data_IF_228667771124
#
_entry.id   IF_228667771124
#
_cell.length_a   1.000
_cell.length_b   1.000
_cell.length_c   1.000
_cell.angle_alpha   90.00
_cell.angle_beta   90.00
_cell.angle_gamma   90.00
#
_symmetry.space_group_name_H-M   'P 1'
#
loop_
_entity.id
_entity.type
_entity.pdbx_description
1 polymer ?
#
# COMPACT_ATOMS: atom_id res chain seq x y z
N UNK A 1 -2.48 -23.79 19.69
CA UNK A 1 -1.55 -24.53 20.60
C UNK A 1 -1.36 -23.57 21.78
N UNK A 2 -1.60 -22.57 22.31
CA UNK A 2 -1.05 -21.40 23.81
C UNK A 2 -1.99 -22.53 24.38
N UNK A 3 -3.61 -22.72 24.57
CA UNK A 3 -4.34 -23.17 25.12
C UNK A 3 -4.14 -24.14 26.18
N UNK A 4 -3.35 -25.25 25.42
CA UNK A 4 -2.83 -26.68 25.66
C UNK A 4 -1.58 -26.46 26.97
N UNK A 5 -0.55 -25.25 26.79
CA UNK A 5 0.48 -24.99 27.72
C UNK A 5 -0.33 -24.39 28.96
N UNK A 6 -0.73 -24.01 29.20
CA UNK A 6 -1.54 -23.25 30.25
C UNK A 6 -2.67 -24.15 30.96
N UNK A 7 -3.22 -25.16 30.53
CA UNK A 7 -4.76 -25.75 31.32
C UNK A 7 -4.17 -26.98 31.62
N UNK A 8 -3.79 -27.16 32.34
CA UNK A 8 -3.55 -28.80 32.67
C UNK A 8 -4.87 -30.12 32.79
N UNK A 9 -6.22 -29.39 32.42
CA UNK A 9 -7.60 -29.83 32.86
C UNK A 9 -7.52 -30.64 31.20
N UNK A 10 -7.01 -29.89 30.29
CA UNK A 10 -7.37 -30.02 28.67
C UNK A 10 -5.80 -30.86 28.28
N UNK A 11 -4.78 -31.19 29.08
CA UNK A 11 -3.57 -32.28 28.34
C UNK A 11 -4.55 -33.69 28.61
N UNK A 12 -4.63 -33.82 29.99
CA UNK A 12 -4.90 -35.03 30.60
C UNK A 12 -5.69 -36.12 29.71
N UNK A 13 -7.36 -35.31 29.08
CA UNK A 13 -7.75 -36.51 28.35
C UNK A 13 -7.26 -36.54 26.64
N UNK A 14 -6.27 -35.80 26.03
CA UNK A 14 -5.38 -36.14 25.13
C UNK A 14 -4.07 -36.75 25.10
N UNK A 15 -3.82 -37.03 26.20
CA UNK A 15 -2.60 -37.88 26.65
C UNK A 15 -3.00 -39.54 26.65
N UNK A 16 -4.46 -39.09 26.86
CA UNK A 16 -4.93 -40.98 27.29
C UNK A 16 -5.25 -41.13 26.07
N UNK A 17 -5.85 -40.48 25.24
CA UNK A 17 -6.51 -40.54 23.49
C UNK A 17 -4.92 -41.46 23.38
N UNK A 18 -4.16 -40.66 23.11
CA UNK A 18 -2.84 -40.70 22.72
C UNK A 18 -1.63 -42.08 23.11
N UNK A 19 -2.26 -42.78 24.18
CA UNK A 19 -1.38 -43.50 25.01
C UNK A 19 -0.03 -43.28 25.48
N UNK A 20 -0.48 -41.72 25.98
CA UNK A 20 1.18 -41.01 26.35
C UNK A 20 1.41 -41.42 28.18
N UNK A 21 2.38 -41.95 28.63
CA UNK A 21 2.51 -41.54 29.80
C UNK A 21 1.97 -40.27 30.68
N UNK A 22 1.55 -40.55 31.90
CA UNK A 22 1.72 -39.58 33.04
C UNK A 22 2.76 -38.52 33.27
N UNK A 23 2.34 -37.57 33.01
CA UNK A 23 3.18 -36.30 32.94
C UNK A 23 3.97 -36.29 31.51
N UNK A 24 3.60 -36.40 30.18
CA UNK A 24 3.59 -35.78 28.88
C UNK A 24 3.27 -34.26 28.78
N UNK A 25 4.24 -33.73 28.21
CA UNK A 25 4.41 -32.46 28.09
C UNK A 25 4.08 -32.67 26.80
N UNK A 26 3.24 -31.69 25.96
CA UNK A 26 3.15 -31.81 24.09
C UNK A 26 4.32 -31.43 23.55
N UNK A 27 4.86 -30.39 24.52
CA UNK A 27 6.40 -30.11 23.49
C UNK A 27 7.32 -29.63 24.96
N UNK A 28 8.81 -29.94 25.02
CA UNK A 28 9.56 -29.52 25.45
C UNK A 28 9.82 -28.03 26.20
N UNK A 29 9.93 -27.65 27.43
CA UNK A 29 9.95 -25.94 27.83
C UNK A 29 11.15 -25.27 26.90
N UNK A 30 11.92 -26.39 26.21
CA UNK A 30 13.22 -26.01 25.88
C UNK A 30 13.18 -25.18 23.90
N UNK A 31 12.11 -25.67 23.81
CA UNK A 31 11.24 -25.61 22.31
C UNK A 31 10.08 -24.66 22.73
N UNK A 32 9.44 -24.30 23.70
CA UNK A 32 8.78 -23.49 23.77
C UNK A 32 8.90 -21.84 23.16
N UNK A 33 9.88 -21.20 23.51
CA UNK A 33 10.25 -19.89 22.71
C UNK A 33 10.42 -19.67 21.42
N UNK A 34 10.75 -20.80 20.92
CA UNK A 34 10.86 -21.06 19.43
C UNK A 34 9.46 -21.40 18.43
N UNK A 35 8.73 -21.95 18.97
CA UNK A 35 7.13 -22.30 18.97
C UNK A 35 6.45 -20.32 19.38
N UNK A 36 6.63 -20.13 19.93
CA UNK A 36 6.04 -18.85 20.30
C UNK A 36 6.59 -17.35 19.16
N UNK A 37 7.84 -17.69 19.58
CA UNK A 37 8.60 -17.04 18.28
C UNK A 37 8.13 -17.50 16.69
N UNK A 38 7.54 -18.13 16.41
CA UNK A 38 6.82 -18.95 14.82
C UNK A 38 5.53 -18.34 15.06
N UNK A 39 4.47 -18.27 15.90
CA UNK A 39 3.25 -18.20 16.15
C UNK A 39 3.36 -15.93 15.91
N UNK A 40 4.23 -15.49 16.77
CA UNK A 40 4.38 -14.16 16.29
C UNK A 40 4.73 -13.60 15.10
N UNK A 41 5.75 -14.40 14.29
CA UNK A 41 5.75 -14.24 12.98
C UNK A 41 4.88 -14.38 12.25
N UNK A 42 4.23 -15.43 12.52
CA UNK A 42 3.21 -15.63 11.42
C UNK A 42 2.51 -14.78 11.47
N UNK A 43 1.66 -13.91 13.13
CA UNK A 43 0.74 -13.20 13.08
C UNK A 43 0.76 -11.82 12.93
N UNK A 44 2.10 -11.31 12.93
CA UNK A 44 3.10 -10.23 12.32
C UNK A 44 2.92 -10.43 10.69
N UNK A 45 2.90 -10.88 9.80
CA UNK A 45 2.95 -11.57 8.12
C UNK A 45 1.81 -11.28 7.84
N UNK A 46 0.70 -11.75 9.00
CA UNK A 46 -0.97 -11.59 8.36
C UNK A 46 -1.44 -9.96 8.81
N UNK A 47 -0.73 -9.37 9.57
CA UNK A 47 -0.68 -8.23 10.21
C UNK A 47 -0.25 -7.44 8.88
N UNK A 48 1.10 -7.64 8.27
CA UNK A 48 1.42 -6.65 7.39
C UNK A 48 0.50 -7.03 5.78
N UNK A 49 0.37 -8.03 6.06
CA UNK A 49 -0.62 -8.75 4.49
C UNK A 49 -1.63 -7.99 4.59
N UNK A 50 -2.69 -7.91 5.60
CA UNK A 50 -3.59 -6.86 5.56
C UNK A 50 -3.51 -5.58 5.33
N UNK A 51 -2.76 -5.22 6.37
CA UNK A 51 -2.16 -3.75 6.17
C UNK A 51 -1.90 -3.09 4.85
N UNK A 52 -1.13 -3.99 3.89
CA UNK A 52 -0.59 -4.15 2.71
C UNK A 52 -1.97 -3.78 1.49
N UNK A 53 -2.98 -4.90 1.78
CA UNK A 53 -4.33 -5.00 1.37
C UNK A 53 -5.24 -3.44 1.63
N UNK A 54 -5.05 -3.30 2.74
CA UNK A 54 -6.33 -2.26 3.23
C UNK A 54 -5.39 -0.51 3.23
N UNK A 55 -4.00 -0.68 3.02
CA UNK A 55 -3.63 0.72 2.44
C UNK A 55 -3.31 0.95 0.83
N UNK A 56 -3.92 0.05 0.10
CA UNK A 56 -4.51 -0.12 -1.67
C UNK A 56 -5.31 1.19 -1.27
N UNK A 57 -5.32 2.70 -1.94
CA UNK A 57 -6.01 3.27 -2.47
C UNK A 57 -7.46 2.90 -3.48
N UNK A 58 -8.82 3.29 -2.60
CA UNK A 58 -9.67 2.94 -2.88
C UNK A 58 -9.85 3.33 -4.68
N UNK A 59 -10.33 1.98 -5.50
CA UNK A 59 -10.77 2.79 -6.89
C UNK A 59 -10.82 3.90 -7.34
N UNK A 60 -10.39 5.18 -7.18
CA UNK A 60 -10.79 5.83 -8.15
C UNK A 60 -11.94 6.05 -9.32
N UNK A 61 -12.72 6.50 -9.39
CA UNK A 61 -12.96 6.01 -11.36
C UNK A 61 -12.48 7.16 -12.02
N UNK A 62 -12.52 6.56 -12.87
CA UNK A 62 -12.04 7.33 -13.97
C UNK A 62 -11.39 8.58 -14.10
N UNK A 63 -10.19 9.21 -13.94
CA UNK A 63 -9.59 10.54 -13.67
C UNK A 63 -10.03 10.99 -15.09
N UNK A 64 -10.85 11.88 -15.83
CA UNK A 64 -10.45 12.25 -16.81
C UNK A 64 -10.18 13.33 -16.32
N UNK A 65 -8.63 12.98 -17.65
CA UNK A 65 -7.65 14.22 -17.71
C UNK A 65 -8.83 15.51 -18.63
N UNK A 66 -8.41 16.77 -18.10
CA UNK A 66 -9.21 18.07 -18.50
C UNK A 66 -8.45 18.20 -19.96
N UNK A 67 -9.13 18.86 -20.62
CA UNK A 67 -9.69 19.90 -21.03
C UNK A 67 -11.47 20.64 -21.86
N UNK A 68 -11.33 21.13 -21.25
CA UNK A 68 -12.57 22.47 -21.54
C UNK A 68 -12.23 23.90 -20.84
N UNK A 69 -10.87 24.00 -21.24
CA UNK A 69 -10.39 25.10 -20.64
C UNK A 69 -10.45 26.52 -21.82
N UNK A 70 -10.97 25.94 -22.67
CA UNK A 70 -12.07 27.14 -24.12
C UNK A 70 -13.24 27.18 -23.91
N UNK A 71 -13.84 26.11 -23.62
CA UNK A 71 -15.28 26.12 -23.54
C UNK A 71 -16.36 26.85 -22.19
N UNK A 72 -16.67 27.88 -22.23
CA UNK A 72 -17.45 28.34 -21.06
C UNK A 72 -18.56 27.48 -20.15
N UNK A 73 -18.15 27.27 -19.33
CA UNK A 73 -19.28 26.38 -18.90
C UNK A 73 -20.29 27.00 -17.93
N UNK A 74 -20.31 28.53 -18.32
CA UNK A 74 -21.75 29.40 -18.11
C UNK A 74 -21.75 30.56 -19.51
N UNK A 75 -22.33 30.67 -19.70
CA UNK A 75 -22.89 31.70 -20.56
C UNK A 75 -24.12 32.43 -20.20
N UNK A 76 -24.57 34.01 -20.33
CA UNK A 76 -25.45 34.51 -19.98
C UNK A 76 -26.20 35.42 -21.11
N UNK A 77 -27.12 35.71 -21.26
CA UNK A 77 -27.99 36.53 -22.32
C UNK A 77 -28.87 37.16 -21.18
N UNK A 78 -29.03 38.79 -21.88
CA UNK A 78 -30.44 39.33 -21.27
C UNK A 78 -31.73 38.90 -22.83
N UNK A 79 -32.60 38.46 -22.66
CA UNK A 79 -33.82 39.17 -22.82
C UNK A 79 -35.09 39.35 -22.47
N UNK A 80 -35.66 40.50 -23.03
CA UNK A 80 -37.16 41.18 -22.44
C UNK A 80 -36.58 41.72 -21.00
N UNK A 81 -35.57 42.16 -20.79
CA UNK A 81 -35.12 42.98 -19.49
C UNK A 81 -35.10 41.45 -18.36
N UNK A 82 -34.73 40.56 -18.71
CA UNK A 82 -34.65 39.52 -18.07
C UNK A 82 -33.00 38.96 -18.15
N UNK A 83 -32.04 38.76 -17.09
CA UNK A 83 -30.73 38.14 -17.54
C UNK A 83 -31.23 36.95 -16.94
N UNK A 84 -30.69 36.24 -18.09
CA UNK A 84 -30.77 34.48 -17.34
C UNK A 84 -29.39 34.15 -17.85
N UNK A 85 -28.91 33.58 -17.12
CA UNK A 85 -27.40 33.05 -16.94
C UNK A 85 -27.24 31.81 -16.34
N UNK A 86 -26.63 30.64 -17.68
CA UNK A 86 -26.69 29.21 -17.43
C UNK A 86 -25.48 28.51 -17.20
N UNK A 87 -25.11 27.83 -16.36
CA UNK A 87 -24.27 27.06 -16.06
C UNK A 87 -24.64 25.22 -16.04
N UNK A 88 -23.71 24.69 -16.90
CA UNK A 88 -24.16 23.21 -16.96
C UNK A 88 -22.24 22.76 -16.65
N UNK A 89 -22.79 21.81 -15.84
CA UNK A 89 -21.61 20.81 -15.07
C UNK A 89 -21.87 19.49 -15.33
N UNK A 90 -21.15 18.36 -15.32
CA UNK A 90 -19.61 18.87 -15.72
C UNK A 90 -19.41 18.87 -17.43
N UNK A 91 -20.56 19.71 -18.21
CA UNK A 91 -20.73 19.87 -19.74
C UNK A 91 -20.04 18.48 -20.42
N UNK A 92 -20.55 17.21 -20.05
CA UNK A 92 -20.13 16.37 -20.50
C UNK A 92 -21.08 15.50 -21.48
N UNK A 93 -21.20 14.74 -21.73
CA UNK A 93 -22.19 13.31 -22.79
C UNK A 93 -22.98 12.99 -21.23
N UNK A 94 -23.91 12.52 -21.01
CA UNK A 94 -24.28 11.87 -20.12
C UNK A 94 -25.35 12.75 -19.07
N UNK A 95 -24.77 12.76 -17.75
CA UNK A 95 -25.50 13.13 -16.59
C UNK A 95 -24.75 14.35 -16.29
N UNK A 96 -25.49 15.64 -16.62
CA UNK A 96 -25.11 16.97 -16.28
C UNK A 96 -26.08 17.41 -14.82
N UNK A 97 -25.55 18.26 -14.18
CA UNK A 97 -26.83 19.70 -13.54
C UNK A 97 -26.62 20.99 -14.01
N UNK A 98 -28.16 20.94 -14.53
CA UNK A 98 -28.19 22.59 -15.04
C UNK A 98 -28.40 24.11 -14.04
N UNK A 99 -27.70 24.84 -13.79
CA UNK A 99 -28.04 26.13 -13.38
C UNK A 99 -28.40 26.87 -13.67
N UNK A 100 -29.75 27.77 -13.63
CA UNK A 100 -29.93 28.91 -14.22
C UNK A 100 -30.42 29.83 -12.98
N UNK A 101 -29.71 30.87 -13.57
CA UNK A 101 -30.05 32.15 -12.71
C UNK A 101 -31.06 33.29 -13.60
N UNK A 102 -32.30 33.92 -13.36
CA UNK A 102 -33.11 34.01 -13.80
C UNK A 102 -33.47 35.73 -13.04
N UNK A 103 -33.18 36.56 -13.35
CA UNK A 103 -33.86 38.25 -12.61
C UNK A 103 -33.91 39.42 -13.35
N UNK A 104 -34.77 39.60 -13.27
CA UNK A 104 -35.35 40.83 -14.40
C UNK A 104 -34.71 42.47 -13.44
N UNK A 105 -33.95 43.09 -14.52
CA UNK A 105 -33.18 44.15 -14.32
C UNK A 105 -33.72 45.36 -14.04
N UNK A 106 -35.26 45.53 -13.95
CA UNK A 106 -36.17 46.12 -13.17
C UNK A 106 -36.37 46.26 -11.69
N UNK A 107 -36.62 47.04 -10.85
CA UNK A 107 -36.77 47.05 -9.38
C UNK A 107 -37.69 47.78 -9.17
N UNK A 108 -38.93 47.18 -8.66
CA UNK A 108 -39.14 46.03 -8.42
C UNK A 108 -39.53 45.51 -9.71
N UNK A 109 -39.06 44.02 -9.64
CA UNK A 109 -39.56 43.36 -10.94
C UNK A 109 -40.96 43.29 -11.76
N UNK A 110 -41.72 43.48 -12.63
CA UNK A 110 -42.79 43.99 -13.26
C UNK A 110 -43.70 42.85 -12.85
N UNK A 111 -43.05 41.14 -12.76
CA UNK A 111 -43.94 40.30 -12.78
C UNK A 111 -42.97 38.94 -12.09
N UNK A 112 -43.52 38.48 -10.91
CA UNK A 112 -42.94 36.90 -10.99
C UNK A 112 -42.81 36.10 -11.22
N UNK A 113 -41.54 35.32 -11.15
CA UNK A 113 -41.45 34.17 -12.13
C UNK A 113 -41.82 33.34 -11.72
N UNK A 114 -42.90 32.52 -12.70
CA UNK A 114 -43.83 31.26 -12.31
C UNK A 114 -42.69 29.61 -12.22
N UNK A 115 -42.33 29.59 -13.43
CA UNK A 115 -42.14 28.77 -14.09
C UNK A 115 -40.47 28.76 -15.09
N UNK A 116 -39.10 27.92 -15.44
CA UNK A 116 -37.88 28.13 -16.01
C UNK A 116 -38.15 26.42 -16.51
N UNK A 117 -38.25 26.55 -18.01
CA UNK A 117 -37.85 25.28 -18.60
C UNK A 117 -36.93 25.22 -19.37
N UNK A 118 -36.39 23.93 -19.23
CA UNK A 118 -35.36 24.13 -20.46
C UNK A 118 -34.72 23.42 -21.73
N UNK A 119 -35.29 23.84 -22.79
CA UNK A 119 -35.19 22.85 -23.83
C UNK A 119 -34.23 22.59 -24.50
N UNK A 120 -33.49 21.50 -25.12
CA UNK A 120 -32.53 20.77 -24.85
C UNK A 120 -32.73 20.57 -26.55
N UNK A 121 -32.28 20.59 -27.76
CA UNK A 121 -31.70 20.50 -28.99
C UNK A 121 -30.83 20.18 -29.37
N UNK A 122 -30.27 18.53 -30.44
CA UNK A 122 -29.02 18.83 -31.01
C UNK A 122 -28.89 19.14 -32.53
N UNK A 123 -27.57 20.08 -32.70
CA UNK A 123 -28.03 20.55 -33.72
C UNK A 123 -26.77 19.49 -35.13
N UNK A 124 -26.10 18.62 -34.29
CA UNK A 124 -25.23 17.82 -35.55
C UNK A 124 -26.78 16.66 -36.11
N UNK A 125 -27.76 16.45 -35.60
CA UNK A 125 -28.43 15.63 -36.56
C UNK A 125 -29.98 15.80 -35.48
N UNK A 126 -30.98 15.53 -36.65
CA UNK A 126 -32.36 15.83 -35.62
C UNK A 126 -32.56 14.63 -34.95
N UNK A 127 -32.30 14.97 -33.73
CA UNK A 127 -33.07 14.05 -32.22
C UNK A 127 -34.44 14.83 -31.72
N UNK A 128 -34.95 15.41 -32.23
CA UNK A 128 -35.97 16.23 -31.61
C UNK A 128 -35.61 17.59 -30.54
N UNK A 129 -36.77 17.77 -29.82
CA UNK A 129 -36.47 18.44 -28.75
C UNK A 129 -37.16 18.03 -27.73
N UNK A 130 -35.97 18.23 -26.30
CA UNK A 130 -36.42 17.58 -25.17
C UNK A 130 -36.52 18.81 -24.11
N UNK A 131 -37.52 18.52 -23.48
CA UNK A 131 -37.66 20.03 -22.27
C UNK A 131 -38.00 19.23 -20.82
N UNK A 132 -36.82 20.06 -19.79
CA UNK A 132 -37.48 19.38 -18.48
C UNK A 132 -37.67 21.10 -17.62
N UNK A 133 -38.84 20.73 -17.08
CA UNK A 133 -39.08 22.18 -15.69
C UNK A 133 -37.83 21.92 -14.59
N UNK A 134 -37.17 23.44 -14.36
CA UNK A 134 -36.42 23.43 -13.76
C UNK A 134 -36.82 23.94 -12.12
N UNK A 135 -36.44 23.39 -11.33
CA UNK A 135 -37.18 23.21 -9.94
C UNK A 135 -36.27 24.71 -8.97
N UNK A 136 -36.49 25.26 -8.58
CA UNK A 136 -36.57 26.72 -7.82
C UNK A 136 -35.65 26.17 -6.52
N UNK A 137 -34.60 26.34 -6.45
CA UNK A 137 -34.02 25.93 -5.14
C UNK A 137 -33.10 27.36 -4.30
N UNK A 138 -33.51 28.59 -5.00
CA UNK A 138 -33.71 29.75 -3.85
C UNK A 138 -34.42 30.98 -5.15
N UNK A 139 -34.41 32.00 -4.52
CA UNK A 139 -34.88 32.54 -5.23
C UNK A 139 -33.97 33.74 -6.60
N UNK A 140 -34.57 32.81 -7.56
CA UNK A 140 -34.44 33.49 -9.07
C UNK A 140 -33.03 32.80 -9.35
N UNK A 141 -32.78 31.43 -8.66
CA UNK A 141 -31.84 30.22 -8.80
C UNK A 141 -32.44 29.05 -9.20
N UNK A 142 -32.85 28.13 -10.18
CA UNK A 142 -33.69 27.36 -10.95
C UNK A 142 -32.35 26.15 -11.33
N UNK A 143 -32.54 25.01 -10.94
CA UNK A 143 -32.19 23.73 -10.99
C UNK A 143 -32.79 22.32 -11.85
N UNK A 144 -31.74 21.62 -12.40
CA UNK A 144 -32.30 20.70 -12.88
C UNK A 144 -31.60 19.85 -13.09
N UNK A 145 -31.73 18.05 -12.80
CA UNK A 145 -30.50 17.29 -13.58
C UNK A 145 -31.22 16.36 -14.19
N UNK A 146 -29.99 15.43 -15.02
CA UNK A 146 -30.40 14.94 -16.13
C UNK A 146 -29.65 14.85 -17.12
N UNK A 147 -29.86 13.50 -17.97
CA UNK A 147 -28.63 12.93 -19.49
C UNK A 147 -29.48 13.84 -20.24
N UNK A 148 -29.56 14.57 -20.55
CA UNK A 148 -30.18 15.54 -21.68
C UNK A 148 -29.28 15.85 -22.52
N UNK A 149 -27.90 16.10 -22.42
CA UNK A 149 -26.68 15.84 -23.30
C UNK A 149 -25.89 14.61 -23.50
N UNK A 150 -27.27 14.35 -24.55
CA UNK A 150 -26.66 12.71 -24.71
C UNK A 150 -25.52 12.15 -25.35
N UNK A 151 -25.07 13.40 -26.30
CA UNK A 151 -23.76 13.39 -27.75
C UNK A 151 -23.44 14.66 -27.22
N UNK A 152 -21.68 14.17 -27.78
CA UNK A 152 -20.59 15.39 -27.93
C UNK A 152 -21.18 16.26 -29.27
N UNK A 153 -20.64 17.64 -29.10
CA UNK A 153 -21.18 18.39 -30.11
C UNK A 153 -22.19 19.96 -29.71
N UNK A 154 -22.28 20.40 -30.78
CA UNK A 154 -23.39 21.73 -30.73
C UNK A 154 -24.59 21.02 -30.55
N UNK A 155 -25.20 21.76 -29.36
CA UNK A 155 -26.39 21.83 -28.71
C UNK A 155 -26.90 23.54 -28.86
N UNK A 156 -28.33 23.57 -28.50
CA UNK A 156 -29.06 25.04 -28.63
C UNK A 156 -29.80 24.31 -27.50
N UNK A 157 -29.71 25.33 -26.53
CA UNK A 157 -30.31 24.72 -25.01
C UNK A 157 -31.48 26.02 -25.29
N UNK A 158 -32.60 26.21 -25.31
CA UNK A 158 -33.60 27.37 -24.57
C UNK A 158 -33.88 27.43 -23.27
N UNK A 159 -33.77 28.55 -22.82
CA UNK A 159 -34.29 28.65 -21.27
C UNK A 159 -35.67 29.87 -21.24
N UNK A 160 -36.49 29.42 -21.39
CA UNK A 160 -37.87 29.72 -21.54
C UNK A 160 -38.40 29.64 -19.82
N UNK A 161 -38.51 31.69 -19.55
CA UNK A 161 -38.60 32.27 -18.35
C UNK A 161 -40.20 32.70 -18.28
N UNK A 162 -41.27 31.96 -18.02
CA UNK A 162 -42.32 31.88 -17.66
C UNK A 162 -42.72 33.08 -16.51
N UNK A 163 -43.66 34.49 -16.93
CA UNK A 163 -43.93 35.47 -16.06
C UNK A 163 -45.34 35.64 -15.72
N UNK A 164 -45.74 35.97 -14.70
CA UNK A 164 -47.31 35.85 -14.56
C UNK A 164 -47.67 36.87 -15.29
N UNK A 165 -48.34 36.45 -16.00
CA UNK A 165 -49.20 37.87 -17.19
C UNK A 165 -48.56 38.68 -18.10
N UNK A 166 -47.27 38.11 -18.01
CA UNK A 166 -46.40 38.55 -19.40
C UNK A 166 -46.04 37.15 -20.38
N UNK A 167 -45.59 37.46 -21.57
CA UNK A 167 -45.08 36.79 -22.19
C UNK A 167 -43.97 35.83 -22.00
N UNK A 168 -43.60 34.73 -22.25
CA UNK A 168 -42.75 33.80 -22.17
C UNK A 168 -40.75 34.23 -22.75
N UNK A 169 -39.90 34.67 -22.03
CA UNK A 169 -38.77 35.00 -22.17
C UNK A 169 -38.02 33.95 -22.75
N UNK A 170 -37.61 33.69 -24.04
CA UNK A 170 -36.89 32.86 -24.28
C UNK A 170 -35.07 33.36 -24.20
N UNK A 171 -34.41 32.77 -24.22
CA UNK A 171 -32.54 32.59 -24.16
C UNK A 171 -32.59 32.02 -24.51
N UNK A 172 -31.62 31.74 -25.54
CA UNK A 172 -31.12 31.00 -26.73
C UNK A 172 -29.61 30.62 -26.46
N UNK A 173 -29.12 29.89 -26.01
CA UNK A 173 -27.59 29.38 -25.64
C UNK A 173 -27.19 27.83 -26.27
N UNK A 174 -25.97 29.07 -27.45
CA UNK A 174 -25.35 27.84 -28.09
C UNK A 174 -24.17 27.19 -27.43
N UNK A 175 -24.41 25.75 -27.08
CA UNK A 175 -23.89 25.15 -26.11
C UNK A 175 -22.74 24.11 -26.77
N UNK A 176 -21.67 23.98 -26.84
CA UNK A 176 -20.51 23.27 -27.36
C UNK A 176 -20.26 21.90 -25.75
N UNK A 177 -21.02 20.90 -25.98
CA UNK A 177 -20.30 19.66 -25.29
C UNK A 177 -19.12 18.99 -25.87
N UNK A 178 -18.39 19.16 -24.97
CA UNK A 178 -16.69 18.65 -25.17
C UNK A 178 -16.85 16.67 -25.55
N UNK A 179 -16.31 16.38 -26.82
CA UNK A 179 -15.93 14.73 -26.27
C UNK A 179 -15.80 14.58 -25.21
N UNK A 180 -16.11 12.85 -24.67
CA UNK A 180 -15.97 12.58 -23.51
C UNK A 180 -13.94 12.25 -23.76
N UNK A 181 -13.07 12.62 -22.63
CA UNK A 181 -12.08 13.02 -23.12
C UNK A 181 -11.40 11.29 -22.70
N UNK A 182 -9.95 10.74 -23.68
CA UNK A 182 -10.23 9.85 -23.13
C UNK A 182 -9.78 9.34 -21.68
N UNK A 183 -10.16 8.37 -21.37
CA UNK A 183 -9.92 7.87 -20.46
C UNK A 183 -8.02 7.46 -20.73
N UNK A 184 -7.62 8.55 -19.67
CA UNK A 184 -6.22 8.49 -18.90
C UNK A 184 -6.32 7.42 -18.04
N UNK A 185 -5.47 6.17 -18.67
CA UNK A 185 -4.87 4.86 -17.76
C UNK A 185 -4.72 5.70 -16.47
N UNK A 186 -5.18 5.45 -15.31
CA UNK A 186 -4.98 5.87 -13.76
C UNK A 186 -3.76 5.56 -13.67
N UNK A 187 -2.56 6.56 -13.90
CA UNK A 187 -1.25 6.43 -13.44
C UNK A 187 -1.06 6.00 -11.88
N UNK A 188 -1.27 4.88 -11.84
CA UNK A 188 -1.73 4.80 -10.28
C UNK A 188 -0.39 4.84 -9.83
N UNK A 189 1.37 5.28 -9.90
CA UNK A 189 1.61 5.82 -9.29
C UNK A 189 2.98 6.33 -10.16
N UNK A 190 3.59 7.55 -9.85
CA UNK A 190 4.72 8.44 -10.47
C UNK A 190 5.77 7.81 -9.70
N UNK A 191 5.77 7.24 -8.21
CA UNK A 191 6.88 7.10 -7.09
C UNK A 191 6.55 5.09 -7.82
N UNK A 192 8.05 4.18 -7.92
CA UNK A 192 8.53 3.22 -8.14
C UNK A 192 8.05 3.32 -6.31
N UNK A 193 6.70 2.42 -6.07
CA UNK A 193 6.95 1.68 -4.45
C UNK A 193 7.87 0.36 -4.35
N UNK A 194 8.39 -0.32 -5.21
CA UNK A 194 9.31 -1.02 -5.95
C UNK A 194 10.32 -1.40 -4.61
N UNK A 195 11.34 -0.41 -4.59
CA UNK A 195 12.80 -0.43 -3.58
C UNK A 195 11.83 -0.81 -1.94
N UNK A 196 10.34 -0.26 -1.47
CA UNK A 196 9.92 -0.47 -0.65
C UNK A 196 9.47 -2.26 -0.30
N UNK A 197 8.53 -2.06 -1.07
CA UNK A 197 7.86 -3.60 -1.60
C UNK A 197 9.40 -4.54 -1.27
N UNK A 198 10.11 -4.56 -2.03
CA UNK A 198 11.32 -5.41 -2.07
C UNK A 198 12.17 -5.63 -0.95
N UNK A 199 12.37 -4.23 0.07
CA UNK A 199 13.11 -4.21 1.06
C UNK A 199 12.10 -5.00 2.29
N UNK A 200 10.76 -4.36 2.22
CA UNK A 200 9.88 -5.76 3.36
C UNK A 200 9.73 -7.05 2.90
N UNK A 201 9.70 -7.40 1.37
CA UNK A 201 10.19 -8.93 1.20
C UNK A 201 10.72 -9.42 1.46
N UNK A 202 12.11 -9.09 1.55
CA UNK A 202 13.45 -9.68 1.93
C UNK A 202 14.11 -9.40 3.13
N UNK A 203 13.03 -8.05 3.99
CA UNK A 203 13.09 -8.79 5.43
C UNK A 203 11.77 -9.50 5.94
N UNK A 204 10.91 -10.03 5.34
CA UNK A 204 10.13 -11.54 5.46
C UNK A 204 10.92 -12.58 5.39
N UNK A 205 11.36 -12.54 4.23
CA UNK A 205 12.09 -13.69 3.91
C UNK A 205 13.43 -14.09 4.92
N UNK A 206 13.96 -13.07 5.00
CA UNK A 206 15.49 -12.86 6.20
C UNK A 206 14.69 -13.69 7.25
N UNK A 207 13.71 -12.98 8.17
CA UNK A 207 12.69 -13.87 9.18
C UNK A 207 12.75 -14.81 9.08
N UNK A 208 12.13 -15.15 8.13
CA UNK A 208 11.38 -16.91 7.76
C UNK A 208 12.60 -17.46 7.98
N UNK A 209 13.89 -17.55 7.22
CA UNK A 209 14.78 -18.18 7.25
C UNK A 209 15.84 -18.47 8.56
N UNK A 210 15.50 -17.35 9.26
CA UNK A 210 16.38 -16.95 10.79
C UNK A 210 15.39 -18.22 11.77
N UNK A 211 14.24 -18.14 11.33
CA UNK A 211 13.14 -19.06 12.01
C UNK A 211 13.70 -20.34 12.24
N UNK A 212 13.40 -20.58 10.24
CA UNK A 212 13.90 -22.22 10.13
C UNK A 212 15.25 -22.83 10.31
N UNK A 213 15.89 -21.69 10.63
CA UNK A 213 17.77 -21.94 10.61
C UNK A 213 17.86 -22.68 12.61
N UNK A 214 17.16 -21.75 13.67
CA UNK A 214 16.96 -21.72 14.58
C UNK A 214 16.05 -22.64 15.22
N UNK A 215 14.89 -23.59 14.58
CA UNK A 215 14.40 -24.73 14.37
C UNK A 215 15.52 -25.58 14.15
N UNK A 216 16.10 -25.63 12.79
CA UNK A 216 17.43 -26.76 12.85
C UNK A 216 18.36 -27.16 13.48
N UNK A 217 18.64 -26.02 14.00
CA UNK A 217 19.58 -25.89 14.84
C UNK A 217 19.66 -26.58 16.41
N UNK A 218 18.50 -26.50 16.61
CA UNK A 218 17.75 -26.84 17.89
C UNK A 218 17.36 -28.30 17.55
N UNK A 219 17.80 -29.21 16.19
CA UNK A 219 17.15 -30.36 15.90
C UNK A 219 18.87 -31.20 15.67
N UNK A 220 19.37 -30.42 14.99
CA UNK A 220 21.18 -30.95 15.10
C UNK A 220 22.40 -30.67 16.25
N UNK A 221 21.78 -31.15 17.41
CA UNK A 221 22.70 -32.05 17.89
C UNK A 221 22.36 -33.27 18.32
N UNK A 222 23.35 -33.94 17.38
CA UNK A 222 23.40 -35.13 17.92
C UNK A 222 25.33 -35.64 18.11
N UNK A 223 25.04 -34.85 19.17
CA UNK A 223 27.03 -34.75 20.03
C UNK A 223 26.82 -36.37 21.06
N UNK A 224 26.56 -37.16 20.86
CA UNK A 224 26.93 -38.10 22.10
C UNK A 224 27.25 -39.19 21.38
N UNK A 225 27.78 -39.16 20.36
CA UNK A 225 27.86 -40.91 19.53
C UNK A 225 29.32 -40.94 18.94
N UNK A 226 29.93 -40.34 18.72
CA UNK A 226 31.32 -40.36 18.49
C UNK A 226 32.59 -40.71 19.06
N UNK A 227 32.62 -41.13 19.99
CA UNK A 227 33.35 -40.82 21.02
C UNK A 227 33.72 -42.63 21.99
N UNK A 228 32.93 -42.91 21.51
CA UNK A 228 32.51 -45.07 22.02
C UNK A 228 33.20 -46.02 21.45
N UNK A 229 33.98 -45.52 20.36
CA UNK A 229 34.36 -46.97 19.35
C UNK A 229 35.58 -47.19 18.83
N UNK A 230 36.51 -46.37 19.09
CA UNK A 230 38.11 -46.52 18.62
C UNK A 230 39.59 -47.29 19.45
N UNK A 231 38.95 -47.81 21.13
CA UNK A 231 40.01 -48.27 21.48
C UNK A 231 39.57 -49.73 21.88
N UNK A 232 39.12 -50.49 20.79
CA UNK A 232 39.69 -51.60 20.69
C UNK A 232 39.97 -52.39 19.12
N UNK A 233 40.99 -52.97 19.02
CA UNK A 233 41.75 -53.37 18.23
C UNK A 233 42.63 -52.76 17.39
N UNK A 234 44.04 -53.57 17.63
CA UNK A 234 44.75 -54.16 17.07
C UNK A 234 46.29 -54.10 17.86
N UNK A 235 46.04 -55.35 18.31
CA UNK A 235 47.91 -56.05 18.58
C UNK A 235 48.36 -56.72 17.03
N UNK A 236 49.52 -55.93 16.53
CA UNK A 236 50.31 -57.35 16.04
C UNK A 236 51.59 -56.88 15.11
N UNK A 237 53.00 -56.91 15.84
CA UNK A 237 53.55 -57.92 15.19
C UNK A 237 54.06 -57.31 13.63
N UNK A 238 55.72 -56.50 14.16
CA UNK A 238 56.44 -56.49 13.22
C UNK A 238 57.66 -56.76 13.69
N UNK A 239 58.81 -58.03 14.02
CA UNK A 239 60.13 -58.02 14.35
C UNK A 239 60.77 -57.25 13.23
N UNK A 240 61.89 -56.92 13.75
CA UNK A 240 63.02 -56.46 13.09
C UNK A 240 64.25 -56.84 14.24
N UNK A 241 65.10 -57.81 14.05
CA UNK A 241 66.29 -58.29 15.06
C UNK A 241 67.50 -58.18 13.67
N UNK A 242 68.23 -57.53 14.80
CA UNK A 242 69.91 -57.36 14.45
C UNK A 242 70.41 -56.56 15.65
N UNK A 243 71.16 -57.15 16.21
CA UNK A 243 72.40 -57.32 16.98
C UNK A 243 73.39 -56.26 16.66
N UNK A 244 73.70 -55.90 17.25
CA UNK A 244 75.42 -55.90 18.09
C UNK A 244 75.91 -54.98 19.32
N UNK A 245 75.99 -56.02 20.24
CA UNK A 245 77.21 -55.63 20.96
C UNK A 245 77.42 -54.04 21.65
N UNK A 246 77.30 -53.47 22.81
CA UNK A 246 77.74 -53.98 24.21
C UNK A 246 78.83 -52.40 24.32
N UNK A 247 79.03 -52.47 25.73
CA UNK A 247 79.74 -50.99 26.33
C UNK A 247 79.72 -49.86 26.96
N UNK A 248 79.28 -49.61 28.27
CA UNK A 248 79.46 -48.81 28.92
C UNK A 248 78.57 -47.14 29.54
N UNK A 249 77.70 -47.35 30.14
CA UNK A 249 78.06 -46.66 31.47
C UNK A 249 78.32 -45.04 31.04
N UNK A 250 78.11 -44.22 32.58
CA UNK A 250 77.74 -42.76 32.89
C UNK A 250 77.05 -42.07 31.60
N UNK A 251 76.33 -40.85 31.67
CA UNK A 251 76.61 -40.45 32.74
C UNK A 251 75.01 -39.29 33.21
N UNK A 252 75.16 -39.10 34.38
CA UNK A 252 73.58 -38.31 35.16
C UNK A 252 74.03 -36.74 34.59
N UNK A 253 73.24 -35.97 34.71
CA UNK A 253 72.99 -34.06 34.38
C UNK A 253 72.13 -33.80 34.56
N UNK A 254 71.53 -33.35 35.63
CA UNK A 254 70.07 -32.99 36.06
C UNK A 254 70.10 -31.58 36.30
N UNK A 255 69.94 -30.90 34.65
CA UNK A 255 69.73 -29.42 34.79
C UNK A 255 68.89 -29.16 33.53
N UNK A 256 67.50 -28.54 33.41
CA UNK A 256 66.89 -28.00 33.12
C UNK A 256 65.58 -27.83 33.87
N UNK A 257 65.27 -26.14 34.27
CA UNK A 257 63.89 -25.67 34.80
C UNK A 257 64.18 -24.36 33.41
N UNK A 258 62.78 -23.88 33.53
CA UNK A 258 61.55 -23.81 31.81
C UNK A 258 61.87 -22.46 32.25
N UNK A 259 62.29 -21.55 30.50
CA UNK A 259 62.14 -20.07 30.83
C UNK A 259 61.09 -19.85 28.67
N UNK A 260 59.99 -19.57 28.74
CA UNK A 260 59.81 -18.22 28.04
C UNK A 260 60.10 -18.07 26.99
N UNK A 261 58.96 -18.28 25.85
CA UNK A 261 59.43 -17.08 24.84
C UNK A 261 57.71 -16.73 24.14
N UNK A 262 57.66 -15.60 24.42
CA UNK A 262 56.51 -14.79 23.65
C UNK A 262 56.69 -14.50 22.50
N UNK A 263 55.56 -14.38 21.93
CA UNK A 263 55.49 -14.44 20.33
C UNK A 263 55.35 -12.60 19.59
N UNK A 264 56.02 -11.88 18.43
CA UNK A 264 56.73 -10.54 18.56
C UNK A 264 55.51 -9.68 17.84
N UNK A 265 54.83 -8.09 18.71
CA UNK A 265 54.51 -6.85 18.00
C UNK A 265 55.52 -6.58 16.71
N UNK A 266 53.80 -6.53 15.76
CA UNK A 266 53.98 -4.99 14.38
C UNK A 266 52.47 -5.18 14.14
N UNK A 267 52.25 -4.03 14.00
CA UNK A 267 52.30 -3.12 13.28
C UNK A 267 51.42 -1.72 13.44
N UNK A 268 52.34 -0.18 12.97
CA UNK A 268 51.67 0.53 13.54
C UNK A 268 51.35 0.94 12.25
N UNK A 269 49.55 1.93 12.57
CA UNK A 269 49.33 3.47 11.60
C UNK A 269 48.74 4.45 12.50
N UNK A 270 49.32 5.40 12.52
CA UNK A 270 48.85 6.44 13.08
C UNK A 270 48.17 7.22 11.69
N UNK A 271 47.15 7.98 11.84
CA UNK A 271 46.93 9.37 11.54
C UNK A 271 45.26 10.16 11.38
N UNK A 272 45.08 11.01 11.11
CA UNK A 272 44.42 12.27 12.34
C UNK A 272 43.54 13.00 11.83
N UNK A 273 43.01 13.45 12.88
CA UNK A 273 42.39 14.59 12.87
C UNK A 273 42.44 16.05 11.72
N UNK A 274 41.56 16.72 11.40
CA UNK A 274 41.50 17.92 10.85
C UNK A 274 40.14 18.77 10.47
N UNK A 275 39.98 19.70 11.54
CA UNK A 275 38.89 20.53 11.12
C UNK A 275 38.32 21.44 10.21
N UNK A 276 37.26 21.47 10.11
CA UNK A 276 36.65 22.81 8.96
C UNK A 276 35.76 23.68 10.04
N UNK A 277 35.98 24.92 10.18
CA UNK A 277 35.34 26.06 10.96
C UNK A 277 34.51 26.52 9.48
N UNK A 278 33.73 27.25 9.55
CA UNK A 278 32.86 28.55 8.33
C UNK A 278 31.99 28.83 9.71
N UNK A 279 32.12 30.25 9.59
CA UNK A 279 31.04 31.42 10.38
C UNK A 279 30.49 31.89 9.19
N UNK A 280 28.97 32.26 9.19
CA UNK A 280 28.81 33.05 8.36
C UNK A 280 27.31 33.24 8.93
N UNK A 281 27.18 34.64 9.39
CA UNK A 281 26.15 35.40 9.64
C UNK A 281 24.89 35.54 8.43
N UNK A 282 23.63 35.81 8.72
CA UNK A 282 22.59 36.32 8.13
C UNK A 282 21.10 35.88 8.52
#
# INVERSE_FOLDING_TARGET
>A
LNSMLIHPQVAAPLAWLLRRPTGWTPLPLRRLPTVILAEASLGLMVFLAAGLVTASPSPRGPEYSIAPEEVPTALSQTVDNVVVTMLVKPNRPGQNVFTVFAADRRRPAPAEILRVIVRFTFLGQDMGRVSAVAEEIEPGRYMVGGNYLSLAGPWQIDVVVRRNGIEDSVAHFDWLVAPPGESQPVLISKYRLEPLLTLAAALTILLLFLIIAAVSLGHSRPFAKLFGQLTQVTNHKWSFRNETELILDTEINPNRSPVLNDLPRRLRRDKPSVPIRSDYEL
#
